data_IF_980239784698
#
_entry.id   IF_980239784698
#
_cell.length_a   1.000
_cell.length_b   1.000
_cell.length_c   1.000
_cell.angle_alpha   90.00
_cell.angle_beta   90.00
_cell.angle_gamma   90.00
#
_symmetry.space_group_name_H-M   'P 1'
#
loop_
_entity.id
_entity.type
_entity.pdbx_description
1 polymer ?
#
# COMPACT_ATOMS: atom_id res chain seq x y z
N UNK A 1 12.66 -4.99 -3.21
CA UNK A 1 13.42 -3.86 -3.07
C UNK A 1 14.32 -4.54 -2.35
N UNK A 2 15.54 -3.62 -3.58
CA UNK A 2 16.37 -3.75 -2.71
C UNK A 2 18.27 -2.57 -3.14
N UNK A 3 18.98 -2.75 -2.29
CA UNK A 3 19.93 -1.44 -1.88
C UNK A 3 20.59 -1.25 -3.61
N UNK A 4 20.45 0.39 -3.36
CA UNK A 4 21.32 1.35 -4.29
C UNK A 4 20.15 0.97 -5.48
N UNK A 5 19.23 0.93 -5.80
CA UNK A 5 18.36 0.50 -6.49
C UNK A 5 17.82 2.09 -6.36
N UNK A 6 16.98 2.59 -7.51
CA UNK A 6 16.04 3.87 -7.33
C UNK A 6 14.67 3.62 -6.71
N UNK A 7 14.65 4.50 -5.59
CA UNK A 7 13.55 3.84 -4.54
C UNK A 7 12.04 4.23 -5.38
N UNK A 8 11.80 3.30 -5.90
CA UNK A 8 10.37 3.06 -6.86
C UNK A 8 9.48 2.19 -6.39
N UNK A 9 8.50 2.24 -5.64
CA UNK A 9 7.63 1.26 -4.84
C UNK A 9 6.08 2.02 -4.84
N UNK A 10 4.76 0.99 -4.56
CA UNK A 10 3.68 0.94 -4.01
C UNK A 10 3.71 0.74 -2.88
N UNK A 11 2.73 1.37 -1.76
CA UNK A 11 2.53 0.30 -0.83
C UNK A 11 0.75 -0.12 -0.56
N UNK A 12 0.62 -1.27 -0.76
CA UNK A 12 -0.62 -1.79 -1.09
C UNK A 12 -1.45 -1.87 0.52
N UNK A 13 -2.93 -1.45 0.70
CA UNK A 13 -3.65 -1.74 1.55
C UNK A 13 -3.77 -3.21 2.10
N UNK A 14 -2.63 -4.21 1.93
CA UNK A 14 -2.74 -5.36 2.77
C UNK A 14 -1.29 -6.03 2.90
N UNK A 15 -0.93 -7.02 3.85
CA UNK A 15 0.00 -8.01 4.30
C UNK A 15 0.37 -8.62 3.46
N UNK A 16 -0.39 -9.43 2.63
CA UNK A 16 -0.10 -10.80 2.01
C UNK A 16 -0.13 -10.52 0.64
N UNK A 17 0.66 -10.50 -0.74
CA UNK A 17 0.49 -10.84 -1.57
C UNK A 17 -1.12 -11.60 -2.55
N UNK A 18 -1.25 -12.58 -1.75
CA UNK A 18 -2.47 -13.33 -2.23
C UNK A 18 -3.28 -12.45 -1.38
N UNK A 19 -3.89 -12.14 -0.59
CA UNK A 19 -4.95 -11.45 -0.33
C UNK A 19 -4.96 -10.03 -1.16
N UNK A 20 -3.94 -9.28 -1.05
CA UNK A 20 -3.72 -8.16 -2.22
C UNK A 20 -4.56 -8.44 -3.64
N UNK A 21 -4.46 -9.62 -4.34
CA UNK A 21 -4.25 -9.86 -5.51
C UNK A 21 -6.09 -9.80 -5.10
N UNK A 22 -6.90 -11.19 -4.60
CA UNK A 22 -8.08 -11.42 -4.11
C UNK A 22 -8.76 -10.17 -3.67
N UNK A 23 -8.50 -9.20 -3.14
CA UNK A 23 -9.81 -8.58 -2.62
C UNK A 23 -8.78 -7.08 -3.26
N UNK A 24 -8.41 -7.17 -5.04
CA UNK A 24 -8.21 -6.07 -5.32
C UNK A 24 -7.71 -4.41 -4.58
N UNK A 25 -6.75 -5.01 -3.74
CA UNK A 25 -6.77 -3.73 -2.69
C UNK A 25 -6.29 -2.37 -3.40
N UNK A 26 -6.67 -0.93 -2.85
CA UNK A 26 -6.21 0.10 -3.25
C UNK A 26 -4.76 0.30 -3.01
N UNK A 27 -3.85 1.15 -3.65
CA UNK A 27 -2.74 1.29 -3.33
C UNK A 27 -2.78 3.04 -2.67
N UNK A 28 -2.31 2.76 -1.27
CA UNK A 28 -2.42 3.59 0.04
C UNK A 28 -1.28 4.66 -0.31
N UNK A 29 0.06 4.51 -1.03
CA UNK A 29 1.33 5.69 -1.40
C UNK A 29 1.70 4.97 -2.93
N UNK A 30 2.15 6.08 -3.42
CA UNK A 30 3.44 5.58 -4.35
C UNK A 30 4.53 6.41 -4.61
N UNK A 31 5.62 5.76 -4.37
CA UNK A 31 6.98 6.78 -4.51
C UNK A 31 7.81 6.54 -5.44
N UNK A 32 7.97 7.48 -6.34
CA UNK A 32 8.90 7.54 -7.05
C UNK A 32 10.21 8.58 -7.20
N UNK A 33 11.67 7.79 -7.23
CA UNK A 33 12.70 8.20 -6.84
C UNK A 33 12.50 9.23 -5.55
N UNK A 34 12.35 7.90 -4.73
CA UNK A 34 12.13 8.58 -2.91
C UNK A 34 11.12 9.47 -2.60
N UNK A 35 10.74 10.32 -3.78
CA UNK A 35 9.08 11.38 -3.41
C UNK A 35 7.87 10.50 -3.39
N UNK A 36 7.34 11.38 -2.69
CA UNK A 36 5.39 10.71 -3.03
C UNK A 36 5.18 11.63 -4.26
N UNK A 37 4.68 10.82 -4.96
CA UNK A 37 3.23 10.95 -6.12
C UNK A 37 2.37 11.21 -5.39
N UNK A 38 2.39 10.75 -4.28
CA UNK A 38 0.78 10.35 -3.98
C UNK A 38 0.50 9.81 -2.50
N UNK A 39 -0.26 10.25 -1.47
CA UNK A 39 -0.55 9.15 -0.37
C UNK A 39 -2.15 9.65 0.53
N UNK A 40 -2.72 8.35 0.15
CA UNK A 40 -3.93 8.51 1.03
C UNK A 40 -4.11 7.79 2.26
N UNK A 41 -4.82 7.77 3.19
CA UNK A 41 -5.17 7.52 4.48
C UNK A 41 -5.34 6.21 4.30
N UNK A 42 -5.26 5.52 5.14
CA UNK A 42 -6.08 3.68 5.39
C UNK A 42 -7.38 4.04 5.10
N UNK A 43 -8.46 3.59 4.56
CA UNK A 43 -9.85 3.19 4.68
C UNK A 43 -10.21 3.24 6.75
N UNK A 44 -11.02 4.19 6.24
CA UNK A 44 -11.54 4.15 8.00
C UNK A 44 -13.32 3.06 8.29
N UNK A 45 -13.12 2.24 8.99
CA UNK A 45 -14.64 1.36 9.21
C UNK A 45 -15.68 2.02 9.97
N UNK A 46 -16.06 2.25 9.85
CA UNK A 46 -17.45 2.48 11.01
C UNK A 46 -18.06 1.25 11.85
N UNK A 47 -17.60 0.19 11.69
CA UNK A 47 -17.51 -1.27 12.23
C UNK A 47 -16.38 -1.66 12.73
N UNK A 48 -16.24 -1.92 14.44
CA UNK A 48 -15.54 -2.29 14.81
C UNK A 48 -14.90 -3.91 14.46
N UNK A 49 -13.94 -4.22 14.32
CA UNK A 49 -13.65 -5.52 13.66
C UNK A 49 -13.86 -6.43 15.01
N UNK A 50 -14.43 -7.23 15.02
CA UNK A 50 -14.89 -8.29 15.82
C UNK A 50 -14.05 -9.65 15.46
N UNK A 51 -13.27 -10.36 16.82
CA UNK A 51 -12.21 -10.93 15.96
C UNK A 51 -12.42 -12.43 16.49
#
# INVERSE_FOLDING_TARGET
MEEGKAANFIVLNESSVYEAIRKRVNVLASVRNGDFLFRRRAPEYDIPLDL
#
